data_IF_732636306867
#
_entry.id   IF_732636306867
#
_cell.length_a   1.000
_cell.length_b   1.000
_cell.length_c   1.000
_cell.angle_alpha   90.00
_cell.angle_beta   90.00
_cell.angle_gamma   90.00
#
_symmetry.space_group_name_H-M   'P 1'
#
loop_
_entity.id
_entity.type
_entity.pdbx_description
1 polymer ?
#
# COMPACT_ATOMS: atom_id res chain seq x y z
N UNK A 1 16.20 -24.27 78.70
CA UNK A 1 15.20 -23.43 78.40
C UNK A 1 14.63 -23.01 77.22
N UNK A 2 13.55 -24.01 76.78
CA UNK A 2 12.98 -23.37 75.74
C UNK A 2 13.19 -23.64 74.06
N UNK A 3 12.76 -24.83 73.19
CA UNK A 3 12.73 -25.41 72.04
C UNK A 3 11.61 -24.43 71.30
N UNK A 4 12.23 -24.26 70.32
CA UNK A 4 11.14 -23.59 68.94
C UNK A 4 11.40 -24.79 67.74
N UNK A 5 11.10 -25.84 67.54
CA UNK A 5 10.82 -26.48 66.34
C UNK A 5 9.75 -25.82 65.35
N UNK A 6 10.60 -25.50 64.55
CA UNK A 6 9.34 -24.86 63.54
C UNK A 6 8.82 -26.09 62.60
N UNK A 7 7.96 -26.46 63.13
CA UNK A 7 7.51 -27.94 61.98
C UNK A 7 7.23 -27.11 60.41
N UNK A 8 7.96 -27.30 59.78
CA UNK A 8 7.42 -27.09 58.09
C UNK A 8 6.53 -27.99 57.89
N UNK A 9 4.98 -27.79 57.25
CA UNK A 9 4.20 -28.17 56.52
C UNK A 9 4.38 -29.17 55.71
N UNK A 10 4.09 -30.15 55.49
CA UNK A 10 4.46 -31.48 54.37
C UNK A 10 3.81 -30.88 53.15
N UNK A 11 4.54 -30.20 52.62
CA UNK A 11 4.19 -29.88 50.99
C UNK A 11 3.83 -31.54 50.03
N UNK A 12 2.20 -31.35 50.20
CA UNK A 12 1.32 -32.30 49.39
C UNK A 12 2.11 -32.04 47.86
N UNK A 13 2.95 -32.85 47.55
CA UNK A 13 3.15 -33.24 46.08
C UNK A 13 1.75 -34.07 45.57
N UNK A 14 1.05 -33.06 45.09
CA UNK A 14 0.05 -33.93 44.10
C UNK A 14 0.77 -34.80 42.91
N UNK A 15 0.48 -36.03 43.55
CA UNK A 15 0.79 -37.02 42.52
C UNK A 15 0.06 -37.35 41.55
N UNK A 16 0.24 -36.78 40.44
CA UNK A 16 -0.65 -36.90 39.69
C UNK A 16 -0.45 -38.22 39.19
N UNK A 17 -1.63 -39.29 38.99
CA UNK A 17 -1.86 -40.51 38.51
C UNK A 17 -1.51 -40.82 37.19
N UNK A 18 -0.65 -41.64 36.49
CA UNK A 18 -0.14 -41.61 35.50
C UNK A 18 -1.84 -42.18 34.45
N UNK A 19 -2.66 -42.42 34.74
CA UNK A 19 -3.87 -42.34 34.38
C UNK A 19 -4.58 -40.58 34.39
N UNK A 20 -4.50 -40.00 35.42
CA UNK A 20 -4.32 -38.32 35.27
C UNK A 20 -3.60 -37.87 34.70
N UNK A 21 -2.29 -38.14 34.29
CA UNK A 21 -1.49 -37.53 33.00
C UNK A 21 -2.02 -37.83 31.96
N UNK A 22 -2.68 -38.79 30.83
CA UNK A 22 -3.15 -39.12 30.01
C UNK A 22 -4.40 -38.62 29.91
N UNK A 23 -5.45 -38.18 30.70
CA UNK A 23 -6.85 -37.71 30.82
C UNK A 23 -6.21 -36.14 30.39
N UNK A 24 -5.36 -35.50 31.12
CA UNK A 24 -5.04 -34.02 30.54
C UNK A 24 -4.46 -34.02 29.40
N UNK A 25 -3.35 -34.96 28.79
CA UNK A 25 -2.75 -34.83 27.95
C UNK A 25 -3.99 -34.91 26.56
N UNK A 26 -5.01 -35.61 26.42
CA UNK A 26 -5.66 -35.79 25.55
C UNK A 26 -7.00 -34.82 25.87
N UNK A 27 -7.12 -33.95 26.76
CA UNK A 27 -7.94 -32.82 26.68
C UNK A 27 -7.08 -31.61 26.15
N UNK A 28 -6.00 -31.51 26.68
CA UNK A 28 -4.91 -30.65 25.95
C UNK A 28 -5.18 -30.81 24.22
N UNK A 29 -4.62 -31.78 23.44
CA UNK A 29 -4.28 -32.22 22.23
C UNK A 29 -5.83 -32.32 21.93
N UNK A 30 -7.58 -32.28 22.44
CA UNK A 30 -8.67 -32.00 21.93
C UNK A 30 -8.68 -30.27 22.16
N UNK A 31 -8.56 -29.90 23.17
CA UNK A 31 -8.45 -28.08 23.25
C UNK A 31 -7.70 -27.69 21.65
N UNK A 32 -6.34 -27.58 21.95
CA UNK A 32 -5.40 -27.29 20.62
C UNK A 32 -6.14 -27.66 19.35
N UNK A 33 -6.96 -28.92 19.65
CA UNK A 33 -7.33 -29.14 17.87
C UNK A 33 -9.05 -28.27 17.78
N UNK A 34 -9.49 -28.14 18.89
CA UNK A 34 -10.89 -26.85 18.60
C UNK A 34 -10.00 -25.68 18.44
N UNK A 35 -8.57 -25.04 19.39
CA UNK A 35 -8.88 -23.75 18.52
C UNK A 35 -8.53 -23.62 17.47
N UNK A 36 -7.16 -24.65 17.32
CA UNK A 36 -6.91 -24.87 15.33
C UNK A 36 -7.98 -24.87 14.59
N UNK A 37 -9.12 -25.54 14.93
CA UNK A 37 -10.62 -25.43 13.89
C UNK A 37 -11.00 -24.54 14.24
N UNK A 38 -10.77 -23.50 15.08
CA UNK A 38 -11.74 -22.24 15.46
C UNK A 38 -10.82 -21.20 14.55
N UNK A 39 -9.66 -21.29 14.47
CA UNK A 39 -8.68 -20.69 13.94
C UNK A 39 -8.76 -21.26 12.19
N UNK A 40 -8.94 -22.08 12.04
CA UNK A 40 -8.52 -22.25 10.13
C UNK A 40 -10.46 -22.42 9.87
N UNK A 41 -11.29 -22.06 10.83
CA UNK A 41 -12.28 -21.46 10.39
C UNK A 41 -12.74 -20.36 10.70
N UNK A 42 -11.64 -19.26 10.45
CA UNK A 42 -11.67 -18.08 10.10
C UNK A 42 -13.21 -17.25 9.89
N UNK A 43 -12.86 -16.37 10.63
CA UNK A 43 -14.64 -15.86 11.31
C UNK A 43 -15.08 -15.38 9.62
N UNK A 44 -16.17 -15.68 9.52
CA UNK A 44 -16.96 -15.68 8.26
C UNK A 44 -16.86 -14.17 7.37
N UNK A 45 -15.71 -14.36 6.43
CA UNK A 45 -15.29 -13.27 5.89
C UNK A 45 -16.54 -12.23 5.65
N UNK A 46 -16.52 -10.88 6.01
CA UNK A 46 -16.97 -10.32 6.41
C UNK A 46 -17.12 -9.47 4.67
N UNK A 47 -18.82 -9.82 4.01
CA UNK A 47 -18.78 -8.83 3.04
C UNK A 47 -19.14 -7.63 3.43
N UNK A 48 -18.39 -7.31 1.93
CA UNK A 48 -18.90 -5.92 1.88
C UNK A 48 -20.59 -5.72 1.11
N UNK A 49 -21.34 -4.48 1.61
CA UNK A 49 -22.54 -4.12 1.13
C UNK A 49 -22.51 -2.82 0.56
N UNK A 50 -23.11 -2.62 -0.72
CA UNK A 50 -22.94 -0.83 -0.68
C UNK A 50 -24.48 -0.85 -0.42
N UNK A 51 -24.24 0.22 0.43
CA UNK A 51 -25.79 0.51 0.88
C UNK A 51 -26.28 1.75 0.04
N UNK A 52 -25.86 2.62 -0.29
CA UNK A 52 -26.52 3.84 -1.52
C UNK A 52 -25.18 4.13 -1.68
N UNK A 53 -25.57 4.76 -2.94
CA UNK A 53 -24.51 5.14 -4.42
C UNK A 53 -24.69 6.11 -5.54
N UNK A 54 -25.30 7.15 -4.98
CA UNK A 54 -25.82 8.43 -5.78
C UNK A 54 -24.73 8.50 -6.57
N UNK A 55 -24.62 8.19 -8.09
CA UNK A 55 -23.59 8.91 -8.99
C UNK A 55 -22.13 7.62 -8.84
N UNK A 56 -22.81 6.44 -8.51
CA UNK A 56 -21.82 5.41 -8.83
C UNK A 56 -22.44 4.36 -9.32
N UNK A 57 -21.46 3.68 -10.71
CA UNK A 57 -22.35 3.01 -11.41
C UNK A 57 -21.34 1.41 -11.16
N UNK A 58 -21.79 0.31 -9.94
CA UNK A 58 -20.88 -0.92 -10.24
C UNK A 58 -20.52 -1.36 -11.29
N UNK A 59 -19.49 -1.72 -11.56
CA UNK A 59 -18.82 -2.50 -12.28
C UNK A 59 -18.35 -3.86 -12.15
N UNK A 60 -17.44 -3.89 -11.18
CA UNK A 60 -16.98 -5.36 -10.62
C UNK A 60 -17.18 -5.66 -9.06
N UNK A 61 -16.89 -7.03 -8.34
CA UNK A 61 -16.55 -7.49 -7.32
C UNK A 61 -16.25 -8.52 -7.56
N UNK A 62 -14.95 -8.65 -6.99
CA UNK A 62 -14.16 -9.94 -6.52
C UNK A 62 -14.04 -9.98 -5.24
N UNK A 63 -13.91 -11.40 -4.78
CA UNK A 63 -13.79 -11.74 -3.11
C UNK A 63 -12.54 -13.08 -3.30
N UNK A 64 -12.28 -12.77 -2.42
CA UNK A 64 -10.50 -13.59 -2.03
C UNK A 64 -9.25 -12.97 -2.96
N UNK A 65 -9.59 -11.76 -2.91
CA UNK A 65 -8.32 -10.90 -3.37
C UNK A 65 -7.55 -10.90 -2.50
N UNK A 66 -6.40 -10.83 -2.66
CA UNK A 66 -4.98 -10.28 -0.90
C UNK A 66 -4.24 -9.60 -1.62
N UNK A 67 -4.27 -8.18 -1.46
CA UNK A 67 -3.60 -7.38 -2.18
C UNK A 67 -2.21 -6.80 -0.87
N UNK A 68 -1.36 -6.15 -1.92
CA UNK A 68 -0.23 -6.24 -0.57
C UNK A 68 0.06 -4.54 -1.03
N UNK A 69 -0.28 -4.04 -2.36
CA UNK A 69 -0.05 -2.30 -2.67
C UNK A 69 -1.32 -2.02 -3.53
N UNK A 70 -1.67 -0.83 -3.24
CA UNK A 70 -2.78 -0.03 -4.50
C UNK A 70 -2.70 -0.14 -5.96
N UNK A 71 -3.88 -0.89 -6.11
CA UNK A 71 -3.95 -1.22 -7.64
C UNK A 71 -3.37 -0.19 -8.52
N UNK A 72 -3.04 -0.40 -9.66
CA UNK A 72 -3.11 0.50 -10.74
C UNK A 72 -4.08 0.51 -11.78
N UNK A 73 -4.57 1.10 -12.12
CA UNK A 73 -5.93 1.15 -12.95
C UNK A 73 -5.51 1.56 -14.45
N UNK A 74 -5.87 1.42 -15.51
CA UNK A 74 -6.64 2.37 -16.78
C UNK A 74 -7.89 1.53 -16.87
N UNK A 75 -8.87 1.97 -18.20
CA UNK A 75 -9.85 2.19 -18.88
C UNK A 75 -10.78 0.71 -18.32
N UNK A 76 -10.00 -0.53 -19.01
CA UNK A 76 -10.64 -1.66 -18.65
C UNK A 76 -10.16 -2.80 -17.44
N UNK A 77 -8.37 -2.03 -16.96
CA UNK A 77 -7.81 -3.53 -16.34
C UNK A 77 -7.28 -2.74 -15.29
N UNK A 78 -7.42 -3.77 -14.15
CA UNK A 78 -6.68 -3.63 -12.94
C UNK A 78 -5.24 -4.06 -12.70
N UNK A 79 -4.06 -4.00 -12.21
CA UNK A 79 -3.23 -4.42 -12.29
C UNK A 79 -2.97 -4.49 -10.43
N UNK A 80 -2.59 -5.00 -10.11
CA UNK A 80 -2.01 -5.64 -8.62
C UNK A 80 -1.09 -6.15 -7.87
N UNK A 81 -0.42 -6.05 -7.07
CA UNK A 81 0.65 -6.78 -6.64
C UNK A 81 -0.98 -7.93 -5.24
N UNK A 82 -0.40 -8.97 -5.63
CA UNK A 82 -1.11 -9.95 -5.08
C UNK A 82 -1.56 -11.17 -5.12
N UNK A 83 -3.03 -11.99 -4.83
CA UNK A 83 -3.08 -13.03 -5.36
C UNK A 83 -5.08 -13.01 -5.33
N UNK A 84 -5.56 -13.82 -6.44
CA UNK A 84 -6.94 -13.80 -5.91
C UNK A 84 -7.31 -14.97 -5.12
N UNK A 85 -5.99 -15.89 -4.90
CA UNK A 85 -6.32 -16.60 -3.59
C UNK A 85 -5.21 -16.07 -2.53
N UNK A 86 -5.53 -16.24 -1.19
CA UNK A 86 -4.76 -15.69 -0.31
C UNK A 86 -3.93 -16.81 0.11
N UNK A 87 -4.17 -17.87 -0.16
CA UNK A 87 -3.47 -18.90 -0.06
C UNK A 87 -2.07 -18.89 -1.09
N UNK A 88 -2.37 -18.59 -2.03
CA UNK A 88 -1.32 -18.68 -3.15
C UNK A 88 0.06 -17.66 -2.66
N UNK A 89 1.21 -17.43 -3.18
CA UNK A 89 2.15 -16.29 -3.60
C UNK A 89 1.91 -15.79 -4.10
N UNK A 90 1.90 -14.04 -3.91
CA UNK A 90 1.84 -12.89 -4.33
C UNK A 90 2.27 -12.62 -5.83
N UNK A 91 1.32 -12.81 -6.79
CA UNK A 91 2.09 -11.94 -8.07
C UNK A 91 1.56 -11.32 -8.81
N UNK A 92 2.16 -10.24 -9.95
CA UNK A 92 1.21 -9.58 -10.59
C UNK A 92 0.33 -9.91 -11.60
N UNK A 93 -1.08 -9.37 -10.98
CA UNK A 93 -2.11 -10.04 -11.35
C UNK A 93 -2.75 -9.02 -12.54
N UNK A 94 -3.25 -9.02 -13.53
CA UNK A 94 -3.96 -8.29 -14.28
C UNK A 94 -5.51 -9.05 -14.37
N UNK A 95 -6.63 -8.27 -14.51
CA UNK A 95 -8.21 -8.44 -14.48
C UNK A 95 -8.54 -7.56 -15.11
N UNK A 96 -9.74 -8.23 -16.01
CA UNK A 96 -10.30 -7.19 -16.52
C UNK A 96 -11.78 -6.19 -15.66
N UNK A 97 -11.86 -5.04 -15.70
CA UNK A 97 -12.48 -4.35 -14.84
C UNK A 97 -14.47 -4.76 -14.95
N UNK A 98 -14.50 -4.66 -16.16
CA UNK A 98 -15.97 -5.59 -16.20
C UNK A 98 -16.05 -6.62 -16.13
N UNK A 99 -15.71 -7.29 -15.92
CA UNK A 99 -15.47 -8.87 -15.84
C UNK A 99 -14.99 -9.62 -14.35
N UNK A 100 -14.24 -9.26 -14.10
CA UNK A 100 -13.07 -9.36 -13.07
C UNK A 100 -12.50 -10.78 -13.55
N UNK A 101 -13.03 -10.84 -14.53
CA UNK A 101 -12.08 -12.24 -15.20
C UNK A 101 -10.31 -11.84 -14.96
N UNK A 102 -9.23 -13.07 -14.49
CA UNK A 102 -8.22 -12.61 -14.66
C UNK A 102 -7.37 -12.93 -16.46
N UNK A 103 -6.90 -11.77 -16.93
CA UNK A 103 -6.54 -11.44 -18.20
C UNK A 103 -5.04 -12.02 -18.44
N UNK A 104 -4.05 -11.86 -17.16
CA UNK A 104 -2.81 -12.48 -17.09
C UNK A 104 -2.48 -12.29 -16.65
N UNK A 105 -1.22 -12.82 -15.24
CA UNK A 105 -0.79 -13.18 -14.38
C UNK A 105 1.20 -13.69 -14.32
N UNK A 106 1.94 -12.94 -13.95
CA UNK A 106 3.14 -13.06 -14.14
C UNK A 106 3.90 -13.53 -12.29
N UNK A 107 4.23 -15.48 -12.36
CA UNK A 107 4.34 -15.57 -11.21
C UNK A 107 5.99 -15.46 -11.06
N UNK A 108 6.93 -14.96 -10.40
CA UNK A 108 8.23 -14.43 -9.63
C UNK A 108 9.09 -13.91 -11.09
N UNK A 109 10.18 -12.78 -10.59
CA UNK A 109 11.00 -13.23 -11.20
C UNK A 109 12.15 -13.36 -12.04
N UNK A 110 11.68 -14.76 -11.71
CA UNK A 110 12.52 -16.36 -12.08
C UNK A 110 12.66 -16.60 -13.31
N UNK A 111 11.50 -15.80 -14.06
CA UNK A 111 11.14 -15.53 -15.96
C UNK A 111 12.54 -14.37 -16.38
N UNK A 112 12.76 -13.81 -15.40
CA UNK A 112 13.56 -12.35 -15.61
C UNK A 112 14.71 -12.91 -15.96
N UNK A 113 15.24 -13.46 -14.66
CA UNK A 113 16.55 -13.27 -14.61
C UNK A 113 17.62 -15.45 -14.42
N UNK A 114 17.11 -16.12 -15.85
CA UNK A 114 17.65 -17.27 -15.69
C UNK A 114 19.23 -17.35 -15.28
N UNK A 115 19.81 -16.45 -15.14
CA UNK A 115 21.52 -16.32 -14.98
C UNK A 115 21.92 -16.50 -13.92
N UNK A 116 20.92 -15.61 -12.58
CA UNK A 116 21.67 -15.24 -11.34
C UNK A 116 21.35 -16.57 -10.48
N UNK A 117 21.17 -18.11 -10.76
CA UNK A 117 20.96 -18.93 -9.56
C UNK A 117 22.25 -19.42 -9.78
N UNK A 118 22.90 -19.34 -8.68
CA UNK A 118 23.63 -20.61 -7.67
C UNK A 118 22.64 -21.22 -6.98
N UNK A 119 22.51 -22.18 -6.21
CA UNK A 119 21.85 -23.19 -6.22
C UNK A 119 22.02 -23.06 -3.95
N UNK A 120 22.05 -21.56 -3.74
CA UNK A 120 22.65 -21.18 -2.40
C UNK A 120 22.07 -20.14 -1.64
N UNK A 121 21.36 -19.88 -2.17
CA UNK A 121 20.57 -18.69 -1.59
C UNK A 121 18.93 -19.20 -0.89
N UNK A 122 18.83 -20.10 -0.30
CA UNK A 122 18.05 -20.87 0.13
C UNK A 122 17.24 -20.10 1.83
N UNK A 123 18.34 -18.91 2.45
CA UNK A 123 18.41 -18.61 3.79
C UNK A 123 17.94 -17.27 3.74
N UNK A 124 18.06 -16.32 2.48
CA UNK A 124 17.49 -14.80 2.96
C UNK A 124 16.33 -15.12 3.08
N UNK A 125 15.08 -14.72 4.02
CA UNK A 125 13.55 -14.82 4.78
C UNK A 125 12.93 -14.72 3.92
N UNK A 126 12.23 -15.70 4.43
CA UNK A 126 10.59 -16.34 4.21
C UNK A 126 9.67 -15.22 3.93
N UNK A 127 9.91 -14.06 3.94
CA UNK A 127 9.01 -12.47 3.93
C UNK A 127 9.63 -12.04 2.83
N UNK A 128 10.46 -12.20 2.22
CA UNK A 128 11.18 -11.33 0.77
C UNK A 128 9.81 -11.35 -0.11
N UNK A 129 9.04 -10.46 0.23
CA UNK A 129 7.85 -9.66 -0.61
C UNK A 129 8.64 -9.00 -1.98
N UNK A 130 8.72 -10.41 -3.26
CA UNK A 130 9.13 -9.81 -4.69
C UNK A 130 8.26 -8.71 -5.13
N UNK A 131 7.64 -8.52 -5.26
CA UNK A 131 6.79 -7.34 -5.64
C UNK A 131 6.67 -6.51 -4.91
N UNK A 132 7.13 -5.14 -5.26
CA UNK A 132 6.56 -3.74 -4.22
C UNK A 132 5.65 -3.15 -5.34
N UNK A 133 5.60 -1.91 -5.12
CA UNK A 133 4.46 -1.44 -5.64
C UNK A 133 4.47 -0.78 -7.10
N UNK A 134 3.23 -0.50 -7.74
CA UNK A 134 3.26 -0.84 -9.32
C UNK A 134 1.95 0.72 -9.56
N UNK A 135 2.32 0.75 -10.80
CA UNK A 135 1.81 1.96 -11.66
C UNK A 135 1.66 1.65 -12.98
N UNK A 136 0.48 2.66 -13.48
CA UNK A 136 0.93 2.84 -14.99
C UNK A 136 1.72 4.06 -15.31
N UNK A 137 2.28 3.85 -16.82
CA UNK A 137 2.99 5.33 -17.22
C UNK A 137 2.25 5.16 -18.85
N UNK A 138 1.67 5.66 -19.27
CA UNK A 138 0.79 5.29 -20.66
C UNK A 138 0.33 3.94 -20.67
N UNK A 139 0.83 3.47 -21.70
CA UNK A 139 0.27 1.62 -21.98
C UNK A 139 1.18 0.65 -21.26
N UNK A 140 2.47 1.54 -20.12
CA UNK A 140 3.16 0.65 -19.62
C UNK A 140 2.35 -0.10 -18.24
N UNK A 141 2.77 -0.73 -17.98
CA UNK A 141 2.71 -1.26 -16.03
C UNK A 141 3.93 -1.00 -15.92
N UNK A 142 4.71 -0.22 -14.80
CA UNK A 142 5.70 -0.49 -14.21
C UNK A 142 5.55 -0.97 -12.79
N UNK A 143 6.59 -1.77 -12.56
CA UNK A 143 6.21 -2.60 -11.28
C UNK A 143 7.84 -2.71 -10.27
N UNK A 144 7.66 -2.24 -9.27
CA UNK A 144 9.08 -2.66 -8.78
C UNK A 144 9.42 -3.69 -7.84
N UNK A 145 10.47 -4.60 -8.03
CA UNK A 145 10.64 -6.42 -7.38
C UNK A 145 12.05 -5.72 -6.75
N UNK A 146 11.63 -6.66 -5.67
CA UNK A 146 13.09 -6.59 -4.65
C UNK A 146 13.81 -7.77 -4.29
N UNK A 147 14.55 -8.14 -4.68
CA UNK A 147 14.94 -9.74 -4.69
C UNK A 147 16.63 -9.74 -4.19
N UNK A 148 16.48 -10.04 -2.69
CA UNK A 148 18.47 -10.18 -2.42
C UNK A 148 18.66 -8.56 -2.28
N UNK A 149 20.06 -8.39 -2.54
CA UNK A 149 20.65 -7.35 -2.49
C UNK A 149 19.97 -6.21 -4.16
N UNK A 150 19.28 -6.56 -4.79
CA UNK A 150 19.10 -5.83 -5.71
C UNK A 150 17.48 -5.63 -5.95
N UNK A 151 17.12 -4.22 -5.77
CA UNK A 151 15.85 -3.56 -6.41
C UNK A 151 15.50 -3.31 -7.67
N UNK A 152 14.84 -3.88 -8.63
CA UNK A 152 14.95 -3.58 -10.06
C UNK A 152 13.29 -2.77 -9.87
N UNK A 153 13.43 -2.05 -11.32
CA UNK A 153 12.02 -1.28 -11.71
C UNK A 153 12.12 -2.08 -13.14
N UNK A 154 10.77 -2.78 -13.55
CA UNK A 154 10.34 -3.57 -14.59
C UNK A 154 9.48 -2.78 -14.87
N UNK A 155 9.70 -2.93 -16.58
CA UNK A 155 8.17 -2.38 -17.18
C UNK A 155 7.43 -3.51 -17.47
N UNK A 156 6.66 -3.63 -17.99
CA UNK A 156 5.26 -5.10 -18.69
C UNK A 156 4.73 -4.40 -19.72
N UNK A 157 4.13 -4.91 -20.75
CA UNK A 157 3.06 -4.19 -21.44
C UNK A 157 1.79 -4.86 -20.38
N UNK A 158 0.67 -3.85 -20.62
CA UNK A 158 -0.24 -3.51 -19.49
C UNK A 158 -1.86 -4.69 -20.35
N UNK A 159 -1.50 -4.89 -21.47
CA UNK A 159 -2.58 -6.07 -21.84
C UNK A 159 -2.06 -7.19 -21.75
N UNK A 160 -0.92 -7.58 -21.80
CA UNK A 160 -0.15 -8.85 -22.10
C UNK A 160 0.37 -9.23 -21.49
N UNK A 161 0.96 -8.51 -19.47
CA UNK A 161 2.16 -8.99 -18.96
C UNK A 161 3.33 -8.97 -19.40
N UNK A 162 3.51 -9.33 -20.96
CA UNK A 162 4.62 -9.25 -21.52
C UNK A 162 6.17 -8.46 -21.06
N UNK A 163 6.79 -8.66 -20.94
CA UNK A 163 8.25 -7.82 -20.30
C UNK A 163 8.48 -6.81 -21.18
N UNK A 164 8.87 -5.38 -20.22
CA UNK A 164 9.51 -4.79 -21.78
C UNK A 164 11.33 -4.58 -21.11
N UNK A 165 11.26 -3.66 -20.50
CA UNK A 165 13.02 -3.33 -20.05
C UNK A 165 12.66 -3.70 -18.29
N UNK A 166 14.27 -3.73 -18.03
CA UNK A 166 14.15 -3.73 -16.69
C UNK A 166 15.65 -2.97 -16.37
N UNK A 167 15.10 -1.68 -15.21
CA UNK A 167 16.05 -0.99 -14.86
C UNK A 167 16.47 -1.71 -13.09
N UNK A 168 17.99 -2.24 -13.39
CA UNK A 168 18.17 -2.32 -11.88
C UNK A 168 18.89 -1.20 -10.81
N UNK A 169 18.56 -1.22 -9.78
CA UNK A 169 18.50 -0.33 -8.80
C UNK A 169 19.97 -0.68 -8.02
N UNK A 170 20.82 -0.58 -7.97
CA UNK A 170 22.14 -1.21 -7.18
C UNK A 170 22.21 -0.81 -5.75
N UNK A 171 21.94 -1.70 -4.70
CA UNK A 171 22.04 -1.74 -3.30
C UNK A 171 23.20 -2.12 -2.77
N UNK A 172 23.16 -1.34 -1.46
CA UNK A 172 23.93 -1.63 -0.27
C UNK A 172 22.84 -2.10 0.93
N UNK A 173 22.88 -2.99 1.38
CA UNK A 173 22.33 -3.49 2.40
C UNK A 173 20.48 -3.96 2.33
N UNK A 174 20.01 -4.75 1.56
CA UNK A 174 18.98 -5.07 1.45
C UNK A 174 17.56 -3.93 1.48
N UNK A 175 17.82 -2.93 0.99
CA UNK A 175 16.91 -2.11 1.12
C UNK A 175 15.69 -2.63 0.17
N UNK A 176 14.56 -1.27 -0.53
CA UNK A 176 13.55 -1.63 -1.08
C UNK A 176 12.96 -0.63 -1.54
N UNK A 177 12.50 -0.44 -2.88
CA UNK A 177 11.56 0.35 -3.85
C UNK A 177 10.18 0.62 -2.48
N UNK A 178 11.04 1.69 -1.90
CA UNK A 178 8.92 2.59 -1.02
C UNK A 178 8.11 3.10 -1.11
N UNK A 179 8.75 3.44 -2.59
CA UNK A 179 7.56 4.65 -3.69
C UNK A 179 7.85 4.66 -4.94
N UNK A 180 6.51 3.81 -5.72
CA UNK A 180 7.07 3.99 -7.40
C UNK A 180 5.69 5.01 -7.46
N UNK A 181 6.06 6.38 -8.39
CA UNK A 181 4.79 7.16 -8.86
C UNK A 181 5.11 7.43 -10.33
N UNK A 182 3.94 7.53 -10.56
CA UNK A 182 4.38 8.00 -12.12
C UNK A 182 4.49 9.88 -12.13
N UNK A 183 4.95 9.89 -12.71
CA UNK A 183 5.72 11.93 -13.02
C UNK A 183 4.98 12.20 -13.81
N UNK A 184 5.42 14.15 -13.96
CA UNK A 184 4.49 14.70 -14.85
C UNK A 184 5.63 14.25 -16.31
N UNK A 185 5.15 14.28 -17.33
CA UNK A 185 5.41 14.46 -18.43
C UNK A 185 5.73 12.92 -18.71
N UNK A 186 5.05 12.14 -17.94
CA UNK A 186 5.20 10.18 -18.39
C UNK A 186 6.18 9.82 -17.92
N UNK A 187 6.93 10.24 -16.78
CA UNK A 187 8.28 9.81 -16.26
C UNK A 187 7.57 8.75 -14.78
N UNK A 188 8.96 7.80 -15.03
CA UNK A 188 8.81 6.73 -14.11
C UNK A 188 9.83 7.20 -12.82
N UNK A 189 9.05 7.75 -11.95
CA UNK A 189 9.55 8.40 -10.05
C UNK A 189 9.75 7.19 -8.88
N UNK A 190 11.27 6.73 -8.62
CA UNK A 190 11.38 5.83 -8.10
C UNK A 190 12.01 6.06 -6.89
N UNK A 191 12.09 5.93 -5.48
CA UNK A 191 12.51 6.20 -4.84
C UNK A 191 12.80 4.83 -3.55
N UNK A 192 13.81 4.62 -3.19
CA UNK A 192 14.36 3.50 -2.46
C UNK A 192 14.59 3.83 -1.42
N UNK A 193 14.08 3.29 -0.20
CA UNK A 193 14.80 4.04 1.57
C UNK A 193 15.82 2.92 1.63
N UNK A 194 16.80 3.17 1.82
CA UNK A 194 18.20 2.70 2.38
C UNK A 194 18.52 3.39 4.01
N UNK A 195 19.15 2.01 4.44
CA UNK A 195 18.98 2.52 5.85
C UNK A 195 20.16 3.67 6.12
N UNK A 196 19.96 4.44 6.71
CA UNK A 196 20.58 6.10 7.30
C UNK A 196 20.30 6.75 5.56
N UNK A 197 20.08 7.07 4.25
CA UNK A 197 19.53 7.82 3.47
C UNK A 197 18.41 6.96 2.65
N UNK A 198 18.14 8.23 1.94
CA UNK A 198 17.00 7.90 0.49
C UNK A 198 17.82 7.95 -0.79
N UNK A 199 17.11 7.02 -1.65
CA UNK A 199 17.86 7.51 -3.14
C UNK A 199 16.61 7.83 -4.04
N UNK A 200 16.62 8.83 -4.68
CA UNK A 200 15.78 9.22 -5.86
C UNK A 200 16.29 9.10 -6.85
N UNK A 201 15.18 8.60 -8.20
CA UNK A 201 15.55 8.05 -9.71
C UNK A 201 14.95 8.43 -10.44
N UNK A 202 15.10 9.22 -11.12
CA UNK A 202 14.20 9.33 -12.39
C UNK A 202 14.75 8.39 -13.68
N UNK A 203 13.42 8.12 -14.23
CA UNK A 203 13.83 6.70 -15.08
C UNK A 203 12.64 6.97 -16.05
N UNK A 204 13.13 6.81 -17.85
CA UNK A 204 12.63 6.89 -19.00
C UNK A 204 11.42 5.68 -19.04
N UNK A 205 10.50 6.59 -18.88
CA UNK A 205 9.57 5.27 -19.25
C UNK A 205 10.19 4.16 -20.72
N UNK A 206 10.05 4.70 -21.28
CA UNK A 206 10.17 4.56 -22.88
C UNK A 206 11.52 3.28 -22.70
N UNK A 207 12.32 3.75 -22.29
CA UNK A 207 13.70 2.91 -22.52
C UNK A 207 14.25 2.56 -21.27
N UNK A 208 13.33 2.63 -19.92
CA UNK A 208 14.07 2.20 -19.00
C UNK A 208 15.48 3.16 -18.08
N UNK A 209 16.13 3.94 -18.82
CA UNK A 209 17.27 4.79 -18.76
C UNK A 209 17.04 5.41 -18.00
N UNK A 210 17.55 5.73 -17.01
CA UNK A 210 18.19 6.32 -16.06
C UNK A 210 18.28 8.08 -16.18
N UNK A 211 17.16 9.01 -15.99
CA UNK A 211 17.72 10.48 -16.60
C UNK A 211 18.30 11.00 -15.56
N UNK A 212 17.63 10.57 -13.99
CA UNK A 212 18.25 11.66 -13.01
C UNK A 212 18.93 10.57 -11.92
N UNK A 213 19.46 11.07 -10.44
CA UNK A 213 19.67 10.08 -9.72
C UNK A 213 20.27 11.52 -8.46
N UNK A 214 19.85 11.00 -7.43
CA UNK A 214 20.02 11.74 -5.81
C UNK A 214 20.29 10.96 -4.71
N UNK A 215 20.96 11.13 -4.01
CA UNK A 215 20.99 10.80 -3.06
C UNK A 215 21.48 11.73 -1.65
N UNK A 216 20.08 11.33 -0.63
CA UNK A 216 19.97 12.43 0.30
C UNK A 216 20.11 11.37 1.89
N UNK A 217 20.25 12.55 2.75
CA UNK A 217 20.29 11.49 4.36
C UNK A 217 19.02 12.31 4.99
N UNK A 218 18.43 13.33 4.42
CA UNK A 218 17.10 13.84 5.20
C UNK A 218 16.12 14.10 4.19
N UNK A 219 14.56 13.67 4.41
CA UNK A 219 13.93 13.90 3.29
C UNK A 219 13.15 13.36 2.70
N UNK A 220 12.34 13.17 2.15
CA UNK A 220 11.69 12.46 0.68
C UNK A 220 11.48 13.26 -0.20
N UNK A 221 12.41 12.97 -1.28
CA UNK A 221 12.22 13.69 -2.41
C UNK A 221 11.38 12.97 -3.16
N UNK A 222 10.09 13.82 -3.62
CA UNK A 222 8.98 12.98 -4.06
C UNK A 222 8.89 13.75 -5.74
N UNK A 223 8.91 14.43 -5.76
CA UNK A 223 9.44 15.07 -7.16
C UNK A 223 10.43 16.38 -8.04
N UNK A 224 10.90 16.25 -9.38
CA UNK A 224 11.61 17.09 -9.51
C UNK A 224 11.53 17.47 -10.97
N UNK A 225 11.37 18.68 -11.06
CA UNK A 225 11.12 19.72 -12.58
C UNK A 225 12.23 19.54 -12.80
N UNK A 226 12.84 19.57 -14.27
CA UNK A 226 13.64 19.93 -14.95
C UNK A 226 13.68 21.23 -15.89
N UNK A 227 12.59 22.39 -15.95
CA UNK A 227 12.73 23.19 -16.31
C UNK A 227 11.90 24.11 -15.70
N UNK A 228 12.02 25.14 -14.75
CA UNK A 228 12.96 25.61 -14.35
C UNK A 228 13.36 24.23 -13.10
N UNK A 229 14.84 24.34 -12.91
CA UNK A 229 15.07 22.91 -12.11
C UNK A 229 14.46 23.26 -11.09
N UNK A 230 13.40 22.27 -10.17
CA UNK A 230 12.88 22.33 -8.92
C UNK A 230 12.73 21.17 -8.31
N UNK A 231 13.13 20.98 -6.77
CA UNK A 231 13.17 19.58 -6.04
C UNK A 231 12.16 19.84 -5.07
N UNK A 232 11.26 19.17 -4.99
CA UNK A 232 10.15 19.05 -4.42
C UNK A 232 10.55 17.54 -3.15
N UNK A 233 10.15 18.40 -1.95
CA UNK A 233 10.58 17.37 -1.00
C UNK A 233 9.60 17.82 0.04
N UNK A 234 9.43 16.12 0.59
CA UNK A 234 8.29 16.11 1.91
C UNK A 234 8.88 15.54 3.08
N UNK A 235 9.02 16.57 4.47
CA UNK A 235 9.28 16.26 5.84
C UNK A 235 7.95 15.71 6.22
N UNK A 236 8.20 15.49 7.37
CA UNK A 236 7.40 15.10 8.81
C UNK A 236 5.79 16.00 8.16
N UNK A 237 6.24 17.61 8.38
CA UNK A 237 4.94 18.57 8.65
C UNK A 237 5.17 19.62 7.78
N UNK A 238 6.03 19.23 6.98
CA UNK A 238 6.72 20.31 5.96
C UNK A 238 6.65 19.69 4.40
N UNK A 239 6.41 20.85 3.69
CA UNK A 239 6.66 20.73 1.61
C UNK A 239 7.62 21.77 1.23
N UNK A 240 8.77 21.39 1.06
CA UNK A 240 10.21 22.24 1.15
C UNK A 240 10.04 22.25 -0.63
N UNK A 241 10.40 23.39 -1.42
CA UNK A 241 10.76 23.29 -2.98
C UNK A 241 12.25 24.02 -2.94
N UNK A 242 13.41 23.36 -3.63
CA UNK A 242 14.57 24.14 -3.55
C UNK A 242 15.04 24.11 -4.95
N UNK A 243 15.78 25.30 -5.63
CA UNK A 243 15.85 25.37 -6.76
C UNK A 243 15.80 26.77 -7.12
N UNK A 244 15.46 27.45 -8.80
CA UNK A 244 14.25 28.45 -9.10
C UNK A 244 13.23 28.49 -8.43
N UNK A 245 12.50 29.55 -7.81
CA UNK A 245 11.48 29.97 -7.25
C UNK A 245 10.80 28.61 -6.15
N UNK A 246 12.57 28.73 -5.35
CA UNK A 246 12.40 27.96 -3.76
C UNK A 246 10.98 28.25 -2.71
N UNK A 247 10.56 27.60 -2.25
CA UNK A 247 9.59 28.22 -1.22
C UNK A 247 8.99 26.86 -0.27
N UNK A 248 8.46 27.33 0.67
CA UNK A 248 9.05 26.10 1.99
C UNK A 248 7.45 26.22 2.47
N UNK A 249 6.46 25.54 2.74
CA UNK A 249 4.90 25.69 3.42
C UNK A 249 4.88 24.48 4.85
N UNK A 250 4.40 24.97 5.89
CA UNK A 250 4.17 24.00 6.75
C UNK A 250 2.70 23.51 6.33
N UNK A 251 2.57 22.17 6.37
CA UNK A 251 1.46 21.52 6.50
C UNK A 251 0.70 21.34 8.29
N UNK A 252 -0.18 20.82 8.19
CA UNK A 252 -0.95 20.13 9.95
C UNK A 252 -0.65 18.91 9.52
N UNK A 253 -0.06 18.23 10.62
CA UNK A 253 0.23 17.23 11.00
C UNK A 253 1.58 16.44 11.16
N UNK A 254 1.76 15.21 11.84
CA UNK A 254 3.16 15.33 11.65
C UNK A 254 3.66 13.91 10.73
N UNK A 255 3.46 13.16 9.66
CA UNK A 255 2.90 12.91 8.57
C UNK A 255 2.49 13.94 7.07
N UNK A 256 3.68 13.77 6.13
CA UNK A 256 2.71 14.42 4.80
C UNK A 256 3.53 13.19 3.86
N UNK A 257 2.35 12.42 3.12
CA UNK A 257 2.52 11.97 1.92
C UNK A 257 1.80 12.96 0.52
N UNK A 258 2.64 13.60 -0.39
CA UNK A 258 2.38 14.27 -1.09
C UNK A 258 2.18 13.49 -2.32
N UNK A 259 1.28 14.21 -3.08
CA UNK A 259 0.85 13.51 -4.46
C UNK A 259 0.87 14.46 -5.63
N UNK A 260 1.57 14.41 -6.74
CA UNK A 260 2.25 15.76 -7.37
C UNK A 260 0.85 15.39 -8.76
N UNK A 261 0.82 16.63 -9.04
CA UNK A 261 -0.53 16.72 -10.64
C UNK A 261 -0.07 17.79 -11.03
N UNK A 262 -0.33 18.29 -12.59
CA UNK A 262 0.14 19.54 -13.15
C UNK A 262 0.10 20.48 -12.25
N UNK A 263 -1.09 20.87 -11.86
CA UNK A 263 -1.22 22.42 -10.86
C UNK A 263 -1.09 22.32 -9.54
N UNK A 264 -1.19 20.88 -8.89
CA UNK A 264 -1.53 20.90 -7.19
C UNK A 264 -0.39 19.88 -6.87
N UNK A 265 -0.12 20.30 -5.42
CA UNK A 265 0.72 19.14 -4.53
C UNK A 265 -0.79 19.02 -3.62
N UNK A 266 -1.11 17.39 -3.96
CA UNK A 266 -2.22 16.89 -2.40
C UNK A 266 -0.95 16.06 -2.16
N UNK A 267 -1.96 16.97 -0.43
CA UNK A 267 -0.88 16.53 0.60
C UNK A 267 -1.70 15.40 1.50
N UNK A 268 -1.66 14.51 1.37
CA UNK A 268 -2.57 13.50 2.81
C UNK A 268 -1.72 13.75 4.31
N UNK A 269 -2.20 14.37 5.68
CA UNK A 269 -1.14 14.61 6.67
C UNK A 269 -2.03 13.48 7.26
N UNK A 270 -0.53 13.32 8.34
CA UNK A 270 -1.15 12.42 9.53
C UNK A 270 -1.34 12.73 10.95
N UNK A 271 -1.85 12.40 12.11
CA UNK A 271 -2.00 12.40 12.93
C UNK A 271 -0.36 12.99 13.92
N UNK A 272 -0.28 13.72 14.65
CA UNK A 272 0.87 13.70 15.68
C UNK A 272 0.90 11.83 17.07
N UNK A 273 -0.15 11.85 17.06
CA UNK A 273 0.05 11.06 17.58
C UNK A 273 -0.35 9.38 16.84
N UNK A 274 0.70 8.24 16.95
CA UNK A 274 0.35 7.29 15.95
C UNK A 274 -1.06 5.78 16.53
N UNK A 275 -1.80 6.79 17.49
CA UNK A 275 -2.52 5.66 18.12
C UNK A 275 -4.03 6.20 18.87
N UNK A 276 -3.85 8.18 18.82
CA UNK A 276 -5.04 8.75 19.11
C UNK A 276 -5.77 8.65 17.68
N UNK A 277 -6.74 7.74 17.57
CA UNK A 277 -7.33 7.39 16.42
C UNK A 277 -8.45 8.78 16.39
N UNK A 278 -8.76 9.90 17.34
CA UNK A 278 -8.75 11.36 17.52
C UNK A 278 -8.28 12.24 16.76
N UNK A 279 -6.93 11.70 15.99
CA UNK A 279 -6.53 13.06 15.06
C UNK A 279 -6.79 12.95 14.03
N UNK A 280 -7.60 13.88 13.42
CA UNK A 280 -7.97 13.39 11.38
C UNK A 280 -7.18 13.98 10.96
N UNK A 281 -6.83 13.17 10.21
CA UNK A 281 -5.57 13.29 9.11
C UNK A 281 -6.16 14.24 8.49
N UNK A 282 -5.59 15.22 7.65
CA UNK A 282 -6.03 16.63 6.98
C UNK A 282 -5.68 15.94 5.18
N UNK A 283 -6.12 16.26 4.46
CA UNK A 283 -5.84 16.72 3.07
C UNK A 283 -5.66 18.60 2.91
N UNK A 284 -4.57 18.88 2.09
CA UNK A 284 -4.92 19.84 1.92
C UNK A 284 -4.03 20.10 0.32
N UNK A 285 -4.73 20.67 -0.76
CA UNK A 285 -3.91 21.19 -2.07
C UNK A 285 -2.93 22.43 -2.02
N UNK A 286 -1.90 22.56 -2.35
CA UNK A 286 -0.70 23.52 -2.23
C UNK A 286 -0.83 23.64 -3.68
N UNK A 287 -0.54 25.02 -4.39
CA UNK A 287 0.08 25.77 -5.53
C UNK A 287 1.34 24.85 -5.91
N UNK A 288 1.80 24.55 -6.73
CA UNK A 288 2.60 24.01 -6.89
C UNK A 288 3.84 25.05 -7.56
N UNK A 289 3.45 25.99 -7.54
CA UNK A 289 4.06 27.23 -8.24
C UNK A 289 4.57 27.96 -7.00
N UNK A 290 4.19 28.17 -6.16
CA UNK A 290 4.31 29.04 -5.31
C UNK A 290 4.39 28.33 -3.34
N UNK A 291 3.37 27.35 -3.23
CA UNK A 291 3.24 26.53 -2.03
C UNK A 291 2.28 27.18 -1.56
N UNK A 292 1.31 27.75 -2.17
CA UNK A 292 -0.33 28.38 -1.26
C UNK A 292 -0.99 27.63 -1.09
N UNK A 293 -1.40 27.22 0.01
CA UNK A 293 -2.82 26.50 -0.03
C UNK A 293 -3.72 26.71 -0.32
N UNK A 294 -4.20 25.92 -1.28
CA UNK A 294 -5.27 26.32 -2.17
C UNK A 294 -6.63 26.05 -1.51
N UNK A 295 -6.70 24.74 -0.90
CA UNK A 295 -7.89 24.79 0.22
C UNK A 295 -7.72 23.65 1.33
N UNK A 296 -8.00 23.31 2.42
CA UNK A 296 -6.99 22.11 3.17
C UNK A 296 -8.54 21.45 4.00
N UNK A 297 -9.18 20.45 4.38
CA UNK A 297 -10.21 19.49 4.41
C UNK A 297 -9.99 18.47 5.83
N UNK A 298 -10.45 18.81 7.05
CA UNK A 298 -10.29 17.77 7.63
C UNK A 298 -10.78 16.31 7.58
N UNK A 299 -10.37 15.51 6.86
CA UNK A 299 -11.69 14.13 6.66
C UNK A 299 -10.50 12.68 7.34
N UNK A 300 -11.26 12.05 7.85
CA UNK A 300 -10.15 10.52 8.64
C UNK A 300 -10.33 9.35 7.76
N UNK A 301 -9.52 10.09 6.56
CA UNK A 301 -9.48 9.10 5.39
C UNK A 301 -7.91 7.79 5.95
N UNK A 302 -8.67 6.39 6.03
CA UNK A 302 -7.83 5.54 6.56
C UNK A 302 -7.24 4.41 5.62
N UNK A 303 -7.60 5.12 4.09
CA UNK A 303 -6.96 4.16 2.79
C UNK A 303 -5.59 4.99 2.79
N UNK A 304 -4.84 4.82 1.38
CA UNK A 304 -3.86 5.85 0.88
C UNK A 304 -4.98 7.16 0.26
N UNK A 305 -4.71 7.97 -0.60
CA UNK A 305 -5.38 8.44 -1.23
C UNK A 305 -5.32 8.22 -2.91
N UNK A 306 -5.98 8.70 -3.87
CA UNK A 306 -5.26 8.41 -4.72
C UNK A 306 -6.08 9.48 -5.84
N UNK A 307 -5.21 9.98 -6.85
CA UNK A 307 -5.23 11.15 -7.55
C UNK A 307 -5.83 10.74 -8.82
N UNK A 308 -6.82 11.54 -9.50
CA UNK A 308 -7.22 11.30 -10.90
C UNK A 308 -6.69 12.66 -11.20
N UNK A 309 -7.49 12.97 -12.85
CA UNK A 309 -6.92 14.18 -13.64
C UNK A 309 -8.03 15.39 -12.86
N UNK A 310 -9.26 15.05 -12.45
CA UNK A 310 -9.97 16.35 -11.48
C UNK A 310 -10.70 15.75 -10.25
N UNK A 311 -10.46 15.28 -9.60
CA UNK A 311 -10.50 14.21 -8.69
C UNK A 311 -9.66 13.32 -7.87
N UNK A 312 -10.02 13.52 -6.37
CA UNK A 312 -9.76 12.66 -5.18
C UNK A 312 -10.31 11.81 -4.83
N UNK A 313 -10.11 10.93 -4.53
CA UNK A 313 -10.70 9.37 -3.99
C UNK A 313 -10.12 9.02 -2.32
N UNK A 314 -10.76 9.01 -1.45
CA UNK A 314 -10.42 8.12 0.24
C UNK A 314 -11.66 7.27 0.33
N UNK A 315 -11.13 6.52 1.42
CA UNK A 315 -11.80 6.15 2.38
C UNK A 315 -11.54 6.25 3.89
N UNK A 316 -12.93 6.85 4.25
CA UNK A 316 -13.11 6.95 6.01
C UNK A 316 -13.04 6.12 6.71
N UNK A 317 -12.77 6.56 8.00
CA UNK A 317 -13.33 5.63 8.75
C UNK A 317 -14.30 5.19 9.28
N UNK A 318 -15.33 5.60 8.60
CA UNK A 318 -16.85 5.27 8.56
C UNK A 318 -17.30 4.10 7.42
N UNK A 319 -16.06 4.12 6.60
CA UNK A 319 -16.40 3.24 5.22
C UNK A 319 -16.82 3.75 4.10
N UNK A 320 -17.17 4.98 3.72
CA UNK A 320 -17.39 5.21 3.34
C UNK A 320 -16.51 6.06 1.79
N UNK A 321 -16.45 5.13 0.76
CA UNK A 321 -15.68 6.23 -0.14
C UNK A 321 -16.22 8.00 -0.69
N UNK A 322 -15.23 8.58 -0.50
CA UNK A 322 -15.15 9.78 -0.87
C UNK A 322 -14.31 10.55 -2.35
N UNK A 323 -15.11 10.99 -2.47
CA UNK A 323 -14.92 11.92 -4.28
C UNK A 323 -14.99 13.09 -3.64
N UNK A 324 -13.48 13.61 -4.03
CA UNK A 324 -13.23 15.14 -3.67
C UNK A 324 -13.16 16.24 -4.88
N UNK A 325 -13.29 16.93 -5.68
CA UNK A 325 -12.98 17.72 -6.35
C UNK A 325 -11.95 18.25 -6.36
N UNK A 326 -10.95 18.07 -6.84
CA UNK A 326 -9.45 18.16 -7.43
C UNK A 326 -9.23 20.14 -6.68
N UNK A 327 -10.13 20.88 -7.78
CA UNK A 327 -9.50 21.75 -7.78
C UNK A 327 -10.11 22.94 -6.18
N UNK A 328 -10.84 22.15 -5.61
CA UNK A 328 -12.16 23.07 -4.81
C UNK A 328 -11.61 22.50 -3.35
N UNK A 329 -11.54 21.21 -3.43
CA UNK A 329 -11.80 20.05 -1.95
C UNK A 329 -12.83 20.25 -1.90
N UNK A 330 -14.10 20.35 -2.17
CA UNK A 330 -15.44 20.00 -2.13
C UNK A 330 -15.72 18.39 -2.34
N UNK A 331 -16.27 17.79 -1.47
CA UNK A 331 -16.50 16.48 -1.87
C UNK A 331 -17.96 16.40 -2.50
N UNK A 332 -17.99 15.76 -3.86
CA UNK A 332 -18.51 15.79 -5.08
C UNK A 332 -19.48 14.46 -4.86
N UNK A 333 -19.07 13.37 -4.30
CA UNK A 333 -19.44 12.15 -4.15
C UNK A 333 -19.03 11.46 -2.72
N UNK A 334 -20.66 10.47 -2.77
CA UNK A 334 -19.90 9.62 -1.51
C UNK A 334 -20.59 8.25 -1.15
N UNK A 335 -20.23 7.28 -0.81
CA UNK A 335 -20.80 6.07 -1.16
C UNK A 335 -20.36 5.16 0.06
N UNK A 336 -21.50 5.02 0.76
CA UNK A 336 -20.93 4.16 2.27
C UNK A 336 -21.00 2.64 1.76
N UNK A 337 -20.30 1.67 2.36
CA UNK A 337 -20.13 0.53 2.45
C UNK A 337 -20.71 0.30 3.91
N UNK A 338 -21.29 -1.33 4.07
CA UNK A 338 -21.20 -2.03 5.33
C UNK A 338 -21.07 -3.23 5.20
N UNK A 339 -20.37 -3.79 6.50
CA UNK A 339 -20.53 -3.00 7.98
C UNK A 339 -19.51 -2.23 8.13
N UNK A 340 -19.28 -1.03 9.11
CA UNK A 340 -18.14 -0.63 9.50
C UNK A 340 -16.87 -1.18 9.61
N UNK A 341 -15.60 -0.70 9.10
CA UNK A 341 -14.45 -0.84 9.66
C UNK A 341 -14.25 -1.29 10.70
N UNK A 342 -13.61 -2.71 10.89
CA UNK A 342 -12.86 -2.80 12.36
C UNK A 342 -11.70 -2.43 12.49
N UNK A 343 -11.08 -1.37 13.36
CA UNK A 343 -10.16 -0.85 13.19
C UNK A 343 -8.97 -1.83 14.23
N UNK A 344 -9.49 -3.14 14.24
CA UNK A 344 -8.89 -4.47 15.02
C UNK A 344 -7.67 -4.96 13.99
N UNK A 345 -6.57 -4.29 13.52
CA UNK A 345 -6.13 -5.06 12.88
C UNK A 345 -5.08 -4.69 11.76
N UNK A 346 -3.88 -5.17 11.36
CA UNK A 346 -2.80 -4.23 10.59
C UNK A 346 -4.08 -4.69 8.81
N UNK A 347 -5.34 -4.44 8.95
CA UNK A 347 -5.64 -4.33 7.64
C UNK A 347 -5.46 -3.75 6.42
N UNK A 348 -5.29 -3.79 5.34
CA UNK A 348 -4.78 -2.69 4.62
C UNK A 348 -6.19 -2.40 3.70
N UNK A 349 -6.37 -1.38 3.68
CA UNK A 349 -7.04 -0.36 2.43
C UNK A 349 -6.80 0.29 1.26
N UNK A 350 -6.91 -0.12 0.36
CA UNK A 350 -6.81 0.93 -1.23
C UNK A 350 -7.34 1.34 -1.78
N UNK A 351 -7.23 2.28 -2.54
CA UNK A 351 -8.74 3.56 -3.29
C UNK A 351 -6.76 3.27 -4.55
N UNK A 352 -8.00 2.94 -5.88
CA UNK A 352 -6.77 3.41 -7.29
C UNK A 352 -8.34 4.37 -7.96
N UNK A 353 -7.50 5.25 -8.80
CA UNK A 353 -8.54 6.13 -9.25
C UNK A 353 -8.16 6.19 -11.47
N UNK A 354 -9.03 5.80 -11.81
CA UNK A 354 -8.68 6.23 -13.63
C UNK A 354 -10.07 6.75 -14.35
N UNK A 355 -9.91 7.51 -14.63
CA UNK A 355 -11.28 8.56 -15.50
C UNK A 355 -12.38 7.71 -15.24
N UNK A 356 -12.43 8.38 -13.58
CA UNK A 356 -13.27 8.00 -13.32
C UNK A 356 -14.32 6.43 -12.36
N UNK A 357 -13.12 5.61 -13.55
CA UNK A 357 -13.02 4.35 -12.31
C UNK A 357 -12.39 4.43 -11.30
N UNK A 358 -13.07 3.79 -10.22
CA UNK A 358 -12.78 3.35 -9.23
C UNK A 358 -12.47 2.37 -8.35
N UNK A 359 -11.52 2.01 -7.48
CA UNK A 359 -11.16 0.60 -7.56
C UNK A 359 -10.94 0.73 -5.57
N UNK A 360 -11.28 -0.07 -4.94
CA UNK A 360 -11.66 -0.33 -3.58
C UNK A 360 -11.48 -1.56 -2.94
N UNK A 361 -10.03 -1.49 -2.34
CA UNK A 361 -9.69 -2.77 -1.75
C UNK A 361 -9.98 -3.03 -0.44
N UNK A 362 -10.55 -3.90 0.57
CA UNK A 362 -10.60 -4.60 1.55
C UNK A 362 -10.09 -5.21 2.18
N UNK A 363 -9.14 -5.10 3.08
CA UNK A 363 -8.23 -6.21 3.39
C UNK A 363 -8.52 -7.19 4.48
N UNK A 364 -9.69 -6.43 4.78
CA UNK A 364 -10.13 -7.31 6.27
C UNK A 364 -11.59 -8.35 5.49
N UNK A 365 -11.59 -8.17 4.59
CA UNK A 365 -12.57 -9.00 3.84
C UNK A 365 -12.11 -9.69 2.36
N UNK A 366 -10.91 -9.53 2.33
CA UNK A 366 -10.25 -9.84 0.86
C UNK A 366 -10.92 -9.42 -0.53
N UNK A 367 -11.57 -8.27 -0.10
CA UNK A 367 -12.67 -7.52 -1.28
C UNK A 367 -12.27 -6.71 -2.17
N UNK A 368 -12.06 -6.50 -3.25
CA UNK A 368 -12.25 -5.37 -4.50
C UNK A 368 -13.31 -5.00 -5.17
N UNK A 369 -13.47 -3.90 -4.83
CA UNK A 369 -14.86 -3.02 -5.56
C UNK A 369 -14.53 -2.27 -6.20
N UNK A 370 -15.18 -2.45 -7.65
CA UNK A 370 -15.14 -1.63 -8.85
C UNK A 370 -16.12 -0.64 -9.19
N UNK A 371 -16.24 0.50 -9.16
CA UNK A 371 -17.10 1.29 -9.84
C UNK A 371 -16.81 2.34 -10.41
N UNK A 372 -17.72 2.93 -11.26
CA UNK A 372 -17.71 4.67 -11.97
C UNK A 372 -18.43 5.16 -11.58
N UNK A 373 -17.75 6.45 -11.31
CA UNK A 373 -18.27 7.62 -10.48
C UNK A 373 -19.05 8.63 -11.82
N UNK A 374 -19.99 8.92 -12.72
CA UNK A 374 -20.44 9.42 -13.36
C UNK A 374 -21.35 10.92 -12.33
N UNK A 375 -20.22 12.09 -12.95
CA UNK A 375 -21.27 12.91 -12.69
C UNK A 375 -20.32 14.22 -13.20
#
# INVERSE_FOLDING_TARGET
MSTENGSAAPTESLRMTRQQGWLLLLVLIALSAVLFALDANGAPAVEREVVAATGFVPRAKLSQVAMMYPPALSADTAVFVGSLNPDDDPQLTAIDLNSGELRWQVTGADQLRPDLWPDEVEWIWPFAWRWGPVILVGDQLIAADAFGLTTTVNAFDIHTGAPGWQHSIGMINGSEVGYLVPGIDDTVVARVAVEGYSEFQIIDPATGLRQFRRQEDAGAIFWVDDEPRRVFEAFANQIRVTGEQAWQQTVSGCGALPLMTDTLIIVQTFPCVPNDNRGVPGLAALSRTDGTVQWQISLPIVSNIAVGEDRIVGLTVDTDLVVIEQATGQIIGTMPFAPALSFEGDANYFVAVHNGIIAVYFGDSLELIVVQFER
#
